data_IF_077472109187
#
_entry.id   IF_077472109187
#
_cell.length_a   1.000
_cell.length_b   1.000
_cell.length_c   1.000
_cell.angle_alpha   90.00
_cell.angle_beta   90.00
_cell.angle_gamma   90.00
#
_symmetry.space_group_name_H-M   'P 1'
#
loop_
_entity.id
_entity.type
_entity.pdbx_description
1 polymer ?
#
# COMPACT_ATOMS: atom_id res chain seq x y z
N UNK A 1 -7.47 6.15 10.65
CA UNK A 1 -6.09 6.59 9.93
C UNK A 1 -4.99 7.82 10.02
N UNK A 2 -4.17 7.31 10.62
CA UNK A 2 -2.88 8.52 10.86
C UNK A 2 -1.89 8.84 9.64
N UNK A 3 -1.22 10.27 9.82
CA UNK A 3 -0.82 10.53 8.92
C UNK A 3 0.46 10.10 8.28
N UNK A 4 1.21 9.14 8.63
CA UNK A 4 1.86 8.43 7.66
C UNK A 4 1.30 7.63 7.14
N UNK A 5 0.21 7.08 7.12
CA UNK A 5 -0.74 5.75 6.85
C UNK A 5 -1.25 6.46 5.68
N UNK A 6 -1.73 7.71 5.19
CA UNK A 6 -2.70 8.33 4.45
C UNK A 6 -0.93 8.74 3.29
N UNK A 7 -0.20 8.91 3.94
CA UNK A 7 1.07 9.39 3.14
C UNK A 7 1.24 8.32 2.52
N UNK A 8 1.87 7.51 2.74
CA UNK A 8 2.01 5.90 2.14
C UNK A 8 1.17 5.57 1.21
N UNK A 9 -0.20 5.33 1.52
CA UNK A 9 -1.34 5.14 0.48
C UNK A 9 -1.32 6.42 -0.54
N UNK A 10 -1.25 7.20 -0.32
CA UNK A 10 -1.40 8.32 -1.94
C UNK A 10 0.14 8.02 -2.50
N UNK A 11 0.95 8.25 -1.80
CA UNK A 11 2.46 7.32 -2.34
C UNK A 11 2.31 6.20 -3.20
N UNK A 12 1.39 5.22 -2.84
CA UNK A 12 0.95 4.14 -3.86
C UNK A 12 -0.11 4.33 -5.32
N UNK A 13 -0.95 5.05 -4.36
CA UNK A 13 -1.88 5.65 -5.26
C UNK A 13 -1.37 6.24 -6.57
N UNK A 14 -0.46 7.10 -6.74
CA UNK A 14 0.58 8.07 -7.75
C UNK A 14 1.16 6.86 -7.88
N UNK A 15 2.07 6.14 -7.59
CA UNK A 15 2.78 4.91 -8.33
C UNK A 15 1.91 4.21 -8.93
N UNK A 16 1.09 3.55 -8.62
CA UNK A 16 -0.07 2.76 -9.42
C UNK A 16 -0.52 3.33 -10.66
N UNK A 17 -0.39 4.76 -10.70
CA UNK A 17 -1.00 5.52 -11.75
C UNK A 17 -0.11 5.47 -13.26
N UNK A 18 1.26 5.44 -12.79
CA UNK A 18 2.42 5.78 -13.88
C UNK A 18 2.59 3.96 -14.05
N UNK A 19 2.56 2.83 -13.45
CA UNK A 19 2.37 1.46 -13.40
C UNK A 19 1.22 0.60 -13.11
N UNK A 20 -0.07 1.02 -14.20
CA UNK A 20 -1.17 0.30 -13.78
C UNK A 20 -1.22 -0.74 -14.14
N UNK A 21 -0.18 -2.00 -14.92
CA UNK A 21 0.31 -2.84 -15.48
C UNK A 21 0.65 -3.74 -14.28
N UNK A 22 1.51 -3.66 -13.30
CA UNK A 22 1.73 -3.96 -12.45
C UNK A 22 0.65 -4.44 -11.58
N UNK A 23 -0.41 -3.88 -11.54
CA UNK A 23 -1.46 -4.09 -10.91
C UNK A 23 -1.85 -5.31 -11.14
N UNK A 24 -1.75 -5.88 -12.68
CA UNK A 24 -2.42 -6.95 -12.78
C UNK A 24 -1.76 -8.49 -12.42
N UNK A 25 -0.44 -8.20 -12.21
CA UNK A 25 -0.07 -9.33 -11.44
C UNK A 25 -0.35 -9.90 -10.20
N UNK A 26 -1.48 -8.87 -9.35
CA UNK A 26 -1.34 -9.25 -7.69
C UNK A 26 -2.56 -9.70 -7.95
N UNK A 27 -3.08 -10.84 -6.78
CA UNK A 27 -4.79 -10.98 -6.48
C UNK A 27 -5.28 -9.98 -6.14
N UNK A 28 -4.57 -8.96 -5.39
CA UNK A 28 -5.24 -7.56 -4.64
C UNK A 28 -4.69 -6.48 -4.62
N UNK A 29 -5.53 -5.14 -4.67
CA UNK A 29 -4.74 -4.02 -4.43
C UNK A 29 -3.53 -3.96 -2.96
N UNK A 30 -4.09 -4.59 -2.36
CA UNK A 30 -3.26 -4.93 -0.63
C UNK A 30 -2.02 -5.56 -0.84
N UNK A 31 -1.87 -6.80 -1.93
CA UNK A 31 -0.59 -7.16 -2.15
C UNK A 31 0.19 -6.61 -2.56
N UNK A 32 -0.13 -5.51 -3.70
CA UNK A 32 0.65 -4.96 -4.70
C UNK A 32 0.95 -3.92 -3.72
N UNK A 33 0.37 -3.02 -3.07
CA UNK A 33 0.53 -2.51 -1.61
C UNK A 33 1.72 -2.66 -0.51
N UNK A 34 1.77 -3.81 -0.53
CA UNK A 34 2.62 -4.87 0.50
C UNK A 34 3.98 -4.97 -0.18
N UNK A 35 3.75 -5.34 -1.71
CA UNK A 35 5.04 -5.31 -2.19
C UNK A 35 6.00 -4.08 -2.71
N UNK A 36 4.57 -2.96 -3.07
CA UNK A 36 5.14 -1.62 -2.94
C UNK A 36 5.71 -0.90 -1.65
N UNK A 37 5.77 -1.14 -0.42
CA UNK A 37 5.99 -0.23 0.94
C UNK A 37 7.59 -1.66 0.95
N UNK A 38 7.23 -2.39 0.85
CA UNK A 38 8.10 -3.45 1.49
C UNK A 38 9.86 -3.13 0.20
N UNK A 39 9.38 -3.52 -1.02
CA UNK A 39 10.61 -4.01 -2.34
C UNK A 39 10.93 -2.56 -2.81
N UNK A 40 9.66 -1.17 -3.15
CA UNK A 40 9.95 -0.14 -3.43
C UNK A 40 10.45 0.97 -2.40
N UNK A 41 9.91 0.75 -1.45
CA UNK A 41 9.81 1.95 -0.22
C UNK A 41 11.02 1.44 0.69
N UNK A 42 11.47 0.30 0.33
CA UNK A 42 12.10 -0.77 1.44
C UNK A 42 12.04 -0.03 3.17
N UNK A 43 9.96 -0.37 3.24
CA UNK A 43 9.77 -0.26 4.75
C UNK A 43 9.38 -1.62 5.21
N UNK A 44 9.87 -1.76 6.62
CA UNK A 44 10.31 -3.11 7.15
C UNK A 44 8.55 -4.15 7.10
N UNK A 45 8.47 -4.72 6.87
CA UNK A 45 7.52 -6.06 6.74
C UNK A 45 6.32 -5.61 7.73
N UNK A 46 6.60 -5.79 9.47
CA UNK A 46 5.63 -5.51 10.02
C UNK A 46 5.22 -3.89 10.07
N UNK A 47 5.56 -2.76 9.48
CA UNK A 47 5.40 -1.62 9.64
C UNK A 47 4.34 -1.60 8.22
N UNK A 48 5.05 -2.25 6.75
CA UNK A 48 4.10 -1.69 5.82
C UNK A 48 2.56 -3.19 6.17
N UNK A 49 2.73 -4.23 7.02
CA UNK A 49 1.41 -4.80 7.29
C UNK A 49 0.64 -3.74 7.99
N UNK A 50 1.05 -3.31 9.42
CA UNK A 50 0.45 -2.06 10.03
C UNK A 50 -0.51 -0.65 9.69
N UNK A 51 0.08 -0.33 8.43
CA UNK A 51 0.04 0.69 7.69
C UNK A 51 -1.13 -0.09 6.67
N UNK A 52 -1.59 -1.02 5.81
CA UNK A 52 -2.43 -1.99 5.47
C UNK A 52 -3.55 -2.45 6.07
N UNK A 53 -3.36 -2.53 7.22
CA UNK A 53 -4.75 -3.27 7.96
C UNK A 53 -5.80 -2.04 8.75
N UNK A 54 -4.74 -1.26 9.00
CA UNK A 54 -5.02 0.85 9.41
C UNK A 54 -6.16 0.69 8.29
N UNK A 55 -5.20 0.95 7.28
CA UNK A 55 -6.37 1.68 5.77
C UNK A 55 -7.55 0.39 5.45
N UNK A 56 -7.29 -0.75 5.70
CA UNK A 56 -8.56 -1.72 5.46
C UNK A 56 -9.64 -1.57 6.45
N UNK A 57 -9.12 -1.36 7.94
CA UNK A 57 -10.08 -1.18 8.47
C UNK A 57 -10.72 0.14 8.33
N UNK A 58 -10.30 1.31 8.02
CA UNK A 58 -11.44 2.49 7.94
C UNK A 58 -11.75 2.64 6.41
N UNK A 59 -11.56 1.22 5.47
CA UNK A 59 -12.83 1.25 4.53
C UNK A 59 -13.71 -0.17 5.02
N UNK A 60 -13.97 -0.48 6.08
CA UNK A 60 -15.39 -1.01 6.97
C UNK A 60 -15.82 -0.32 7.55
N UNK A 61 -15.91 1.14 8.33
CA UNK A 61 -16.22 2.06 8.63
C UNK A 61 -16.56 2.80 7.65
#
# INVERSE_FOLDING_TARGET
MNQLTAMLIRSHAEYAKDHPDELEGYETVFDHMYDYFTIILKIGESAAASVIDEFRAGLAS
#
